data_IF_639283457264
#
_entry.id   IF_639283457264
#
_cell.length_a   1.000
_cell.length_b   1.000
_cell.length_c   1.000
_cell.angle_alpha   90.00
_cell.angle_beta   90.00
_cell.angle_gamma   90.00
#
_symmetry.space_group_name_H-M   'P 1'
#
loop_
_entity.id
_entity.type
_entity.pdbx_description
1 polymer ?
#
# COMPACT_ATOMS: atom_id res chain seq x y z
N UNK A 1 14.05 18.16 -23.35
CA UNK A 1 13.12 17.57 -24.13
C UNK A 1 12.25 16.65 -23.80
N UNK A 2 12.75 15.76 -22.76
CA UNK A 2 11.95 15.00 -21.93
C UNK A 2 10.73 15.64 -20.88
N UNK A 3 10.84 16.49 -20.38
CA UNK A 3 10.29 17.59 -20.00
C UNK A 3 8.60 17.78 -19.76
N UNK A 4 8.81 18.07 -21.57
CA UNK A 4 7.44 18.54 -22.17
C UNK A 4 6.71 17.49 -22.30
N UNK A 5 7.03 16.35 -22.11
CA UNK A 5 6.09 14.86 -22.65
C UNK A 5 5.46 14.84 -21.50
N UNK A 6 6.30 14.77 -20.15
CA UNK A 6 5.61 14.46 -18.96
C UNK A 6 4.84 15.63 -18.46
N UNK A 7 4.56 16.74 -18.61
CA UNK A 7 3.68 18.02 -18.53
C UNK A 7 2.05 17.36 -19.51
N UNK A 8 2.89 17.51 -20.88
CA UNK A 8 1.61 16.67 -21.89
C UNK A 8 0.85 15.40 -21.36
N UNK A 9 1.80 14.67 -21.08
CA UNK A 9 0.73 13.48 -20.57
C UNK A 9 -0.14 13.40 -19.42
N UNK A 10 0.23 14.42 -18.25
CA UNK A 10 -0.22 15.00 -17.33
C UNK A 10 -1.89 15.75 -17.80
N UNK A 11 -1.25 16.68 -18.44
CA UNK A 11 -2.64 17.80 -18.90
C UNK A 11 -3.89 16.64 -19.88
N UNK A 12 -3.51 15.33 -20.72
CA UNK A 12 -4.13 14.39 -20.75
C UNK A 12 -5.24 13.67 -20.31
N UNK A 13 -4.29 13.15 -19.28
CA UNK A 13 -5.10 12.44 -17.59
C UNK A 13 -6.10 13.50 -16.92
N UNK A 14 -5.99 14.81 -17.08
CA UNK A 14 -6.26 15.83 -16.92
C UNK A 14 -7.43 16.42 -17.40
N UNK A 15 -7.36 15.78 -18.55
CA UNK A 15 -8.57 15.68 -19.99
C UNK A 15 -9.73 14.90 -19.84
N UNK A 16 -9.17 13.79 -20.27
CA UNK A 16 -9.58 12.32 -19.95
C UNK A 16 -10.78 12.32 -18.42
N UNK A 17 -10.42 12.54 -17.68
CA UNK A 17 -10.63 13.17 -15.90
C UNK A 17 -12.30 13.67 -16.45
N UNK A 18 -12.06 15.23 -17.21
CA UNK A 18 -13.02 15.87 -17.46
C UNK A 18 -14.19 15.13 -18.90
N UNK A 19 -13.87 14.62 -19.26
CA UNK A 19 -14.15 14.09 -20.45
C UNK A 19 -15.10 12.49 -20.01
N UNK A 20 -14.50 12.38 -18.89
CA UNK A 20 -15.64 11.21 -18.37
C UNK A 20 -16.34 11.48 -17.06
N UNK A 21 -16.22 12.77 -16.63
CA UNK A 21 -17.24 13.52 -15.60
C UNK A 21 -18.46 13.97 -16.69
N UNK A 22 -18.32 14.43 -17.69
CA UNK A 22 -19.06 15.29 -18.49
C UNK A 22 -19.95 14.09 -19.27
N UNK A 23 -19.62 12.63 -19.63
CA UNK A 23 -19.99 11.70 -19.83
C UNK A 23 -21.34 11.15 -19.38
N UNK A 24 -20.43 10.95 -17.78
CA UNK A 24 -21.29 10.56 -16.66
C UNK A 24 -22.48 11.09 -16.67
N UNK A 25 -22.54 13.04 -16.58
CA UNK A 25 -23.75 13.59 -16.02
C UNK A 25 -24.80 13.14 -17.59
N UNK A 26 -24.06 13.27 -18.77
CA UNK A 26 -25.36 12.62 -19.98
C UNK A 26 -25.60 11.69 -19.57
N UNK A 27 -25.01 10.67 -19.43
CA UNK A 27 -25.84 8.64 -19.08
C UNK A 27 -27.16 9.70 -18.01
N UNK A 28 -26.70 10.15 -16.66
CA UNK A 28 -27.72 10.68 -15.63
C UNK A 28 -29.18 11.39 -16.22
N UNK A 29 -29.13 12.30 -17.29
CA UNK A 29 -29.93 12.70 -18.38
C UNK A 29 -30.49 12.08 -19.18
N UNK A 30 -29.92 11.21 -19.80
CA UNK A 30 -30.46 9.72 -20.62
C UNK A 30 -31.37 8.96 -19.39
N UNK A 31 -30.96 8.88 -18.94
CA UNK A 31 -31.75 7.96 -17.52
C UNK A 31 -33.55 8.42 -17.54
N UNK A 32 -33.01 9.91 -17.11
CA UNK A 32 -34.58 10.52 -16.96
C UNK A 32 -35.47 10.91 -17.90
N UNK A 33 -34.91 10.21 -19.13
CA UNK A 33 -35.88 10.57 -20.44
C UNK A 33 -36.36 9.24 -21.22
N UNK A 34 -36.64 8.16 -20.77
CA UNK A 34 -37.23 7.74 -21.44
C UNK A 34 -39.16 7.84 -21.45
N UNK A 35 -39.70 7.94 -22.21
CA UNK A 35 -41.58 7.83 -22.53
C UNK A 35 -41.81 6.72 -22.26
N UNK A 36 -42.93 6.88 -21.65
CA UNK A 36 -44.19 6.28 -21.60
C UNK A 36 -44.90 5.62 -22.88
N UNK A 37 -44.70 4.91 -23.83
CA UNK A 37 -46.14 4.48 -24.30
C UNK A 37 -46.58 2.87 -24.30
N UNK A 38 -47.07 2.83 -23.81
CA UNK A 38 -49.14 2.89 -24.93
C UNK A 38 -49.50 1.61 -25.34
N UNK A 39 -50.34 1.21 -25.60
CA UNK A 39 -51.15 -0.20 -25.43
C UNK A 39 -51.18 0.15 -26.99
N UNK A 40 -50.90 -1.53 -28.20
CA UNK A 40 -51.83 -1.77 -29.14
C UNK A 40 -51.95 -3.41 -28.80
N UNK A 41 -53.58 -3.54 -28.70
CA UNK A 41 -54.40 -4.65 -29.05
C UNK A 41 -54.16 -5.11 -30.46
N UNK A 42 -54.14 -6.31 -30.85
CA UNK A 42 -54.74 -6.82 -32.36
C UNK A 42 -54.32 -8.08 -32.23
N UNK A 43 -55.72 -8.45 -31.76
CA UNK A 43 -56.41 -10.02 -32.82
C UNK A 43 -55.72 -11.15 -33.28
N UNK A 44 -56.43 -12.38 -32.37
CA UNK A 44 -55.69 -13.63 -33.23
C UNK A 44 -55.72 -13.43 -34.58
N UNK A 45 -55.01 -14.85 -35.10
CA UNK A 45 -55.32 -15.98 -35.93
C UNK A 45 -53.86 -16.64 -36.02
N UNK A 46 -53.89 -17.53 -35.24
CA UNK A 46 -53.05 -18.94 -35.37
C UNK A 46 -54.24 -20.02 -36.33
N UNK A 47 -53.81 -21.01 -36.40
CA UNK A 47 -52.87 -21.87 -36.36
C UNK A 47 -51.88 -22.25 -37.01
N UNK A 48 -50.03 -22.26 -37.33
CA UNK A 48 -49.32 -23.33 -37.87
C UNK A 48 -48.52 -23.61 -36.30
N UNK A 49 -49.45 -24.38 -35.57
CA UNK A 49 -49.26 -24.48 -34.42
C UNK A 49 -48.33 -26.19 -34.03
N UNK A 50 -46.74 -25.84 -33.83
CA UNK A 50 -46.15 -26.95 -33.83
C UNK A 50 -44.47 -26.59 -33.62
N UNK A 51 -44.46 -25.60 -34.38
CA UNK A 51 -43.09 -25.10 -34.55
C UNK A 51 -42.23 -24.00 -34.04
N UNK A 52 -43.22 -23.01 -34.39
CA UNK A 52 -43.15 -21.40 -33.92
C UNK A 52 -43.00 -21.10 -32.25
N UNK A 53 -43.86 -22.54 -31.81
CA UNK A 53 -43.59 -21.88 -30.63
C UNK A 53 -42.69 -22.80 -29.37
N UNK A 54 -42.01 -23.54 -30.60
CA UNK A 54 -40.65 -24.38 -30.19
C UNK A 54 -39.52 -23.19 -29.96
N UNK A 55 -39.50 -22.83 -31.74
CA UNK A 55 -38.62 -21.83 -31.61
C UNK A 55 -39.19 -20.45 -30.50
N UNK A 56 -39.81 -20.35 -30.34
CA UNK A 56 -40.36 -19.03 -29.01
C UNK A 56 -39.99 -19.65 -27.97
N UNK A 57 -39.71 -20.75 -27.27
CA UNK A 57 -39.73 -21.34 -26.05
C UNK A 57 -38.22 -21.56 -25.83
N UNK A 58 -37.47 -21.82 -26.68
CA UNK A 58 -35.88 -21.77 -27.16
C UNK A 58 -35.73 -20.47 -27.32
N UNK A 59 -36.28 -19.43 -28.06
CA UNK A 59 -35.76 -18.14 -28.12
C UNK A 59 -35.58 -17.88 -26.24
N UNK A 60 -36.51 -17.92 -25.69
CA UNK A 60 -37.15 -17.36 -23.96
C UNK A 60 -35.65 -18.01 -23.49
N UNK A 61 -35.48 -19.65 -23.85
CA UNK A 61 -34.77 -20.25 -22.49
C UNK A 61 -33.24 -19.55 -23.34
N UNK A 62 -32.92 -19.53 -24.12
CA UNK A 62 -31.55 -18.93 -24.94
C UNK A 62 -31.14 -17.39 -24.20
N UNK A 63 -32.04 -16.77 -23.57
CA UNK A 63 -32.66 -15.18 -23.46
C UNK A 63 -32.32 -15.18 -22.46
N UNK A 64 -32.82 -15.87 -21.20
CA UNK A 64 -32.58 -16.28 -20.03
C UNK A 64 -31.31 -16.78 -19.48
N UNK A 65 -30.89 -17.46 -20.26
CA UNK A 65 -29.45 -18.12 -20.42
C UNK A 65 -28.46 -17.72 -20.87
N UNK A 66 -28.44 -16.16 -21.86
CA UNK A 66 -27.36 -15.32 -22.27
C UNK A 66 -27.48 -14.38 -21.35
N UNK A 67 -28.70 -14.17 -20.30
CA UNK A 67 -28.86 -13.12 -19.41
C UNK A 67 -28.09 -13.93 -18.05
N UNK A 68 -28.07 -14.91 -17.98
CA UNK A 68 -27.52 -15.93 -16.69
C UNK A 68 -25.78 -16.05 -16.83
N UNK A 69 -25.63 -16.33 -17.61
CA UNK A 69 -24.14 -16.06 -18.43
C UNK A 69 -23.66 -14.89 -18.25
N UNK A 70 -24.34 -13.59 -19.01
CA UNK A 70 -23.68 -12.14 -18.81
C UNK A 70 -23.82 -11.89 -17.12
N UNK A 71 -24.59 -12.16 -16.14
CA UNK A 71 -24.36 -11.94 -15.25
C UNK A 71 -22.98 -12.84 -14.02
N UNK A 72 -23.10 -13.83 -14.51
CA UNK A 72 -21.83 -14.84 -14.15
C UNK A 72 -21.24 -14.52 -14.98
N UNK A 73 -20.44 -13.69 -15.69
CA UNK A 73 -19.46 -13.34 -16.47
C UNK A 73 -19.30 -11.87 -15.34
N UNK A 74 -20.59 -11.02 -15.74
CA UNK A 74 -19.40 -9.71 -14.72
C UNK A 74 -19.73 -10.35 -13.23
N UNK A 75 -20.00 -11.28 -12.79
CA UNK A 75 -19.61 -11.88 -11.47
C UNK A 75 -18.17 -12.39 -11.28
N UNK A 76 -17.62 -13.29 -12.62
CA UNK A 76 -16.51 -13.51 -12.56
C UNK A 76 -15.50 -13.04 -13.23
N UNK A 77 -15.77 -11.67 -13.89
CA UNK A 77 -14.85 -10.70 -14.45
C UNK A 77 -14.30 -9.86 -13.48
N UNK A 78 -15.37 -8.87 -12.27
CA UNK A 78 -15.34 -8.75 -11.45
C UNK A 78 -13.68 -9.17 -10.37
N UNK A 79 -14.90 -10.97 -10.19
CA UNK A 79 -13.83 -11.54 -9.47
C UNK A 79 -12.26 -11.14 -10.17
N UNK A 80 -12.12 -11.69 -11.47
CA UNK A 80 -10.78 -11.87 -11.69
C UNK A 80 -10.07 -10.13 -11.85
N UNK A 81 -10.94 -8.88 -12.49
CA UNK A 81 -10.02 -7.94 -12.33
C UNK A 81 -10.01 -7.50 -10.24
N UNK A 82 -10.03 -8.51 -9.45
CA UNK A 82 -9.60 -8.50 -8.18
C UNK A 82 -8.28 -9.34 -7.70
N UNK A 83 -8.23 -10.41 -9.06
CA UNK A 83 -7.13 -11.18 -9.02
C UNK A 83 -6.15 -11.53 -9.72
N UNK A 84 -5.34 -10.70 -10.07
CA UNK A 84 -4.70 -10.72 -11.10
C UNK A 84 -3.10 -9.58 -10.98
N UNK A 85 -2.32 -9.42 -10.72
CA UNK A 85 -1.42 -10.53 -10.66
C UNK A 85 -0.04 -10.86 -9.72
N UNK A 86 -0.43 -10.91 -8.89
CA UNK A 86 0.57 -11.07 -7.78
C UNK A 86 0.39 -12.01 -6.49
N UNK A 87 -0.44 -12.69 -6.76
CA UNK A 87 -0.71 -14.29 -5.89
C UNK A 87 0.64 -14.71 -5.25
N UNK A 88 1.29 -14.04 -4.56
CA UNK A 88 1.97 -14.53 -3.57
C UNK A 88 0.95 -14.75 -2.46
N UNK A 89 0.14 -16.31 -1.96
CA UNK A 89 -0.53 -15.64 -1.06
C UNK A 89 0.31 -15.82 0.43
N UNK A 90 0.33 -14.55 1.09
CA UNK A 90 1.01 -14.29 2.41
C UNK A 90 0.00 -14.57 3.65
N UNK A 91 0.20 -15.75 4.04
CA UNK A 91 -0.16 -16.62 4.57
C UNK A 91 -0.02 -16.45 6.51
N UNK A 92 -0.86 -16.17 6.92
CA UNK A 92 -0.35 -14.94 8.60
C UNK A 92 0.44 -15.92 9.27
N UNK A 93 1.48 -17.19 8.92
CA UNK A 93 2.18 -17.69 9.70
C UNK A 93 3.70 -16.96 8.56
N UNK A 94 3.30 -17.04 7.47
CA UNK A 94 4.55 -16.18 6.49
C UNK A 94 4.67 -15.12 6.80
N UNK A 95 3.96 -14.18 7.56
CA UNK A 95 4.35 -12.62 7.34
C UNK A 95 4.65 -12.93 9.46
N UNK A 96 4.46 -13.64 10.55
CA UNK A 96 5.19 -14.45 11.30
C UNK A 96 6.54 -14.51 11.19
N UNK A 97 6.93 -15.47 10.75
CA UNK A 97 7.75 -15.63 10.19
C UNK A 97 8.97 -14.83 9.10
N UNK A 98 8.33 -14.04 8.69
CA UNK A 98 9.02 -13.03 8.26
C UNK A 98 9.63 -11.97 8.84
N UNK A 99 8.37 -11.60 9.82
CA UNK A 99 8.81 -10.23 10.79
C UNK A 99 9.52 -10.88 12.10
N UNK A 100 9.92 -12.23 12.55
CA UNK A 100 10.46 -12.81 13.52
C UNK A 100 12.16 -12.64 12.46
N UNK A 101 12.53 -13.28 11.31
CA UNK A 101 13.53 -13.00 10.88
C UNK A 101 14.17 -11.53 10.66
N UNK A 102 13.26 -10.87 10.67
CA UNK A 102 13.50 -9.25 10.61
C UNK A 102 14.25 -8.84 12.03
N UNK A 103 13.32 -9.24 13.00
CA UNK A 103 13.46 -9.30 14.29
C UNK A 103 14.91 -9.92 14.99
N UNK A 104 15.57 -11.18 14.11
CA UNK A 104 16.60 -11.74 14.71
C UNK A 104 17.71 -10.89 13.82
N UNK A 105 17.02 -10.57 12.66
CA UNK A 105 18.44 -9.88 11.61
C UNK A 105 18.88 -8.73 12.08
N UNK A 106 18.29 -7.44 12.95
CA UNK A 106 18.12 -6.63 13.72
C UNK A 106 18.78 -7.09 15.07
N UNK A 107 18.52 -7.51 15.39
CA UNK A 107 19.79 -8.54 16.61
C UNK A 107 21.05 -9.16 16.50
N UNK A 108 21.04 -9.57 15.14
CA UNK A 108 22.49 -10.40 14.61
C UNK A 108 23.02 -9.46 13.92
N UNK A 109 23.03 -7.97 13.58
CA UNK A 109 23.57 -6.88 13.26
C UNK A 109 23.97 -6.05 13.87
N UNK A 110 23.18 -5.58 15.09
CA UNK A 110 23.57 -5.62 16.65
C UNK A 110 24.21 -5.72 17.46
N UNK A 111 24.32 -7.23 17.30
CA UNK A 111 25.22 -8.47 18.13
C UNK A 111 26.78 -7.99 17.56
N UNK A 112 27.05 -8.51 16.15
CA UNK A 112 28.24 -8.05 15.65
C UNK A 112 28.66 -7.05 15.74
N UNK A 113 28.12 -5.56 15.43
CA UNK A 113 28.63 -4.29 15.62
C UNK A 113 28.72 -4.30 17.16
N UNK A 114 28.49 -4.28 17.83
CA UNK A 114 28.49 -4.30 19.31
C UNK A 114 29.72 -4.85 20.29
N UNK A 115 29.32 -6.53 19.47
CA UNK A 115 30.43 -7.36 20.01
C UNK A 115 32.22 -6.69 20.42
N UNK A 116 32.50 -6.36 19.13
CA UNK A 116 33.99 -5.97 19.69
C UNK A 116 34.06 -4.39 19.95
N UNK A 117 33.34 -4.23 20.46
CA UNK A 117 33.18 -2.67 21.34
C UNK A 117 33.44 -3.36 23.08
N UNK A 118 32.36 -4.23 23.48
CA UNK A 118 31.61 -4.36 24.56
C UNK A 118 33.03 -5.58 24.76
N UNK A 119 34.04 -6.52 23.80
CA UNK A 119 34.99 -7.31 24.58
C UNK A 119 36.55 -6.50 24.86
N UNK A 120 36.27 -5.43 24.45
CA UNK A 120 37.54 -4.56 24.85
C UNK A 120 37.27 -3.50 25.73
N UNK A 121 37.54 -3.35 26.69
CA UNK A 121 37.70 -2.21 28.17
C UNK A 121 37.87 -1.13 27.24
N UNK A 122 39.05 -0.77 26.28
CA UNK A 122 39.74 0.58 25.90
C UNK A 122 38.46 1.10 24.84
N UNK A 123 37.97 0.44 23.92
CA UNK A 123 36.82 0.98 23.51
C UNK A 123 35.49 1.23 23.44
N UNK A 124 34.77 0.68 24.95
CA UNK A 124 34.12 0.56 25.89
C UNK A 124 34.64 2.09 26.66
N UNK A 125 35.67 2.15 27.21
CA UNK A 125 36.14 3.47 28.18
C UNK A 125 36.04 5.05 27.30
N UNK A 126 36.36 4.44 25.94
CA UNK A 126 36.69 5.36 24.76
C UNK A 126 34.94 5.38 23.91
N UNK A 127 34.03 5.04 24.26
CA UNK A 127 32.55 5.48 23.95
C UNK A 127 31.90 6.11 25.39
N UNK A 128 32.36 5.42 26.58
CA UNK A 128 31.84 6.51 27.32
C UNK A 128 32.54 7.92 27.15
N UNK A 129 33.59 8.39 27.09
CA UNK A 129 34.39 9.29 26.70
C UNK A 129 33.47 10.21 25.87
N UNK A 130 33.39 9.61 24.60
CA UNK A 130 32.78 10.59 23.27
C UNK A 130 31.67 10.97 23.90
N UNK A 131 30.97 9.99 24.67
CA UNK A 131 29.40 10.47 24.94
C UNK A 131 29.46 11.26 26.07
N UNK A 132 30.23 11.47 27.48
CA UNK A 132 30.57 12.64 28.30
C UNK A 132 30.85 13.47 27.66
N UNK A 133 31.53 13.41 25.93
CA UNK A 133 32.23 14.67 25.38
C UNK A 133 30.60 15.69 24.57
N UNK A 134 29.72 14.50 24.45
CA UNK A 134 28.74 15.17 23.53
C UNK A 134 27.63 14.56 23.87
N UNK A 135 27.27 15.66 24.77
CA UNK A 135 25.51 15.43 25.37
C UNK A 135 24.48 15.59 24.93
N UNK A 136 24.96 16.07 23.88
CA UNK A 136 23.53 16.55 22.95
C UNK A 136 23.17 15.29 22.27
N UNK A 137 23.87 14.74 22.04
CA UNK A 137 24.20 13.30 20.84
C UNK A 137 23.08 12.20 22.01
N UNK A 138 23.82 12.09 23.07
CA UNK A 138 23.15 11.39 23.84
C UNK A 138 21.56 12.07 24.25
N UNK A 139 21.36 12.93 24.23
CA UNK A 139 20.15 13.10 24.78
C UNK A 139 19.33 12.91 23.09
N UNK A 140 19.58 13.09 22.04
CA UNK A 140 18.94 12.38 20.98
C UNK A 140 18.50 11.01 20.72
N UNK A 141 19.80 10.42 21.19
CA UNK A 141 19.65 9.19 21.06
C UNK A 141 18.60 8.63 22.45
N UNK A 142 18.37 9.10 23.29
CA UNK A 142 17.29 9.01 24.46
C UNK A 142 15.98 9.17 23.76
N UNK A 143 15.63 10.53 22.97
CA UNK A 143 14.79 10.77 22.32
C UNK A 143 13.61 9.32 21.72
N UNK A 144 14.77 8.69 21.06
CA UNK A 144 14.19 7.22 20.26
C UNK A 144 14.03 6.13 21.02
N UNK A 145 15.07 5.88 22.66
CA UNK A 145 14.88 5.24 23.41
C UNK A 145 13.56 5.32 24.01
N UNK A 146 12.77 6.41 24.54
CA UNK A 146 11.53 6.63 24.97
C UNK A 146 11.66 6.49 26.48
N UNK A 147 10.52 6.91 27.03
CA UNK A 147 10.92 6.93 28.17
C UNK A 147 10.88 5.68 29.18
N UNK A 148 10.19 4.41 28.71
CA UNK A 148 10.62 2.74 29.58
C UNK A 148 11.88 2.37 29.47
N UNK A 149 12.64 2.78 28.35
CA UNK A 149 14.31 2.05 28.09
C UNK A 149 14.89 3.04 28.56
N UNK A 150 14.63 4.29 28.83
CA UNK A 150 15.38 5.76 29.24
C UNK A 150 15.48 5.37 30.40
N UNK A 151 14.16 4.61 31.59
CA UNK A 151 14.53 4.67 33.28
C UNK A 151 14.67 2.98 33.08
N UNK A 152 15.07 2.10 32.36
CA UNK A 152 15.47 0.86 32.56
C UNK A 152 17.48 0.93 32.68
N UNK A 153 17.66 1.84 31.93
CA UNK A 153 19.21 2.62 31.56
C UNK A 153 19.94 3.34 32.31
N UNK A 154 21.25 2.71 32.00
CA UNK A 154 22.27 3.58 32.43
C UNK A 154 23.05 4.60 31.73
N UNK A 155 21.96 6.09 31.50
CA UNK A 155 22.84 6.48 29.84
C UNK A 155 24.38 7.08 30.38
N UNK A 156 25.23 7.03 29.68
CA UNK A 156 25.16 5.90 28.36
C UNK A 156 25.48 4.57 28.65
N UNK A 157 24.20 3.96 27.83
CA UNK A 157 24.22 2.64 28.15
C UNK A 157 24.85 1.76 26.72
N UNK A 158 25.44 0.61 26.73
CA UNK A 158 26.64 0.15 26.01
C UNK A 158 25.71 -1.46 25.44
N UNK A 159 24.71 -1.69 26.76
CA UNK A 159 24.28 -2.69 26.48
C UNK A 159 23.20 -3.36 25.17
N UNK A 160 23.90 -4.63 24.94
CA UNK A 160 23.32 -5.18 23.31
C UNK A 160 21.82 -5.16 23.41
N UNK A 161 21.42 -5.28 24.30
CA UNK A 161 20.02 -5.41 24.24
C UNK A 161 18.97 -4.49 24.28
N UNK A 162 19.45 -3.07 24.84
CA UNK A 162 19.32 -1.46 24.68
C UNK A 162 19.36 -1.05 23.33
N UNK A 163 20.51 -2.02 22.77
CA UNK A 163 20.94 -0.97 21.29
C UNK A 163 20.21 -1.47 20.66
N UNK A 164 20.02 -3.21 20.91
CA UNK A 164 18.47 -3.49 19.58
C UNK A 164 16.95 -2.91 20.27
N UNK A 165 16.79 -2.46 21.17
CA UNK A 165 15.38 -2.08 21.33
C UNK A 165 15.80 -0.50 20.80
N UNK A 166 16.60 0.32 20.55
CA UNK A 166 16.85 1.92 20.22
C UNK A 166 17.11 1.31 18.58
N UNK A 167 17.54 0.70 18.03
CA UNK A 167 17.58 0.15 16.42
C UNK A 167 15.87 -0.30 16.33
N UNK A 168 15.39 -1.10 16.55
CA UNK A 168 14.09 -1.34 16.76
C UNK A 168 12.99 -0.16 16.34
N UNK A 169 13.16 0.54 17.41
CA UNK A 169 12.41 1.98 17.90
C UNK A 169 12.22 2.64 16.49
N UNK A 170 13.94 2.68 16.49
CA UNK A 170 14.32 4.00 15.31
C UNK A 170 13.92 3.40 13.90
N UNK A 171 13.72 2.02 13.54
CA UNK A 171 13.25 1.62 12.54
C UNK A 171 11.59 1.67 12.32
N UNK A 172 11.02 1.20 13.41
CA UNK A 172 9.79 1.27 13.75
C UNK A 172 9.38 3.04 12.80
N UNK A 173 9.71 3.43 13.21
CA UNK A 173 9.21 4.94 13.48
C UNK A 173 9.42 6.04 12.17
N UNK A 174 10.75 5.39 11.77
CA UNK A 174 11.43 6.04 10.27
C UNK A 174 10.94 5.65 9.32
N UNK A 175 10.87 3.84 9.17
CA UNK A 175 10.92 2.73 8.09
C UNK A 175 9.28 2.77 7.91
N UNK A 176 8.78 1.74 9.50
CA UNK A 176 7.52 1.46 9.44
C UNK A 176 6.24 2.43 9.39
N UNK A 177 6.28 3.29 10.33
CA UNK A 177 5.27 3.84 10.74
C UNK A 177 4.64 5.06 9.65
N UNK A 178 5.91 5.61 8.71
CA UNK A 178 4.93 6.23 8.11
C UNK A 178 5.12 5.56 6.50
N UNK A 179 3.70 5.69 5.74
CA UNK A 179 3.61 4.67 4.53
C UNK A 179 4.51 4.31 3.66
N UNK A 180 4.96 3.27 3.14
CA UNK A 180 6.08 3.91 2.08
C UNK A 180 7.57 4.05 2.69
N UNK A 181 7.34 4.35 4.03
CA UNK A 181 8.74 5.23 4.56
C UNK A 181 8.80 6.16 4.47
N UNK A 182 7.74 7.26 4.19
CA UNK A 182 7.39 8.39 3.63
C UNK A 182 8.17 8.72 2.64
N UNK A 183 7.92 7.64 1.38
CA UNK A 183 8.12 7.97 0.46
C UNK A 183 6.99 8.58 -0.63
N UNK A 184 7.55 9.63 -1.50
CA UNK A 184 6.06 10.08 -2.81
C UNK A 184 4.79 10.29 -1.55
N UNK A 185 5.14 11.06 -0.61
CA UNK A 185 3.51 11.30 0.07
C UNK A 185 2.29 11.78 -0.24
N UNK A 186 2.31 12.90 -1.65
CA UNK A 186 1.28 12.57 -2.32
C UNK A 186 0.90 11.72 -2.88
N UNK A 187 1.59 10.64 -3.50
CA UNK A 187 1.48 9.70 -4.30
C UNK A 187 0.36 8.63 -3.26
N UNK A 188 0.55 8.68 -2.10
CA UNK A 188 0.23 7.74 -0.93
C UNK A 188 -0.87 8.57 -0.51
N UNK A 189 -1.43 9.64 -0.34
CA UNK A 189 -2.79 10.00 -0.01
C UNK A 189 -3.49 10.03 -1.10
N UNK A 190 -3.43 10.22 -2.51
CA UNK A 190 -3.99 10.14 -3.35
C UNK A 190 -4.73 8.54 -3.30
N UNK A 191 -3.79 7.54 -3.11
CA UNK A 191 -4.21 6.03 -3.21
C UNK A 191 -5.11 6.12 -1.98
N UNK A 192 -4.65 6.76 -1.06
CA UNK A 192 -5.74 6.44 0.56
C UNK A 192 -6.47 7.21 0.41
N UNK A 193 -7.44 8.37 -0.22
CA UNK A 193 -8.22 8.90 -0.43
C UNK A 193 -9.01 7.99 -1.73
N UNK A 194 -8.22 8.04 -2.43
CA UNK A 194 -9.39 7.03 -3.90
C UNK A 194 -9.91 5.90 -2.97
N UNK A 195 -9.30 5.41 -2.15
CA UNK A 195 -9.77 4.18 -1.41
C UNK A 195 -10.95 4.58 -0.70
N UNK A 196 -10.59 5.22 0.25
CA UNK A 196 -11.92 5.98 1.22
C UNK A 196 -13.22 6.36 0.61
N UNK A 197 -13.04 6.76 -1.20
CA UNK A 197 -14.21 6.99 -1.44
C UNK A 197 -14.59 5.69 -1.83
N UNK A 198 -13.59 4.91 -2.95
CA UNK A 198 -14.18 3.45 -3.10
C UNK A 198 -14.69 2.99 -2.18
N UNK A 199 -14.83 2.83 -0.80
CA UNK A 199 -15.40 2.36 0.46
C UNK A 199 -16.26 2.98 0.83
N UNK A 200 -16.57 4.19 0.64
CA UNK A 200 -17.85 5.26 1.21
C UNK A 200 -18.43 5.50 0.56
N UNK A 201 -18.17 5.73 -0.59
CA UNK A 201 -19.67 5.64 -1.95
C UNK A 201 -20.28 4.60 -2.28
N UNK A 202 -21.64 5.17 -2.15
CA UNK A 202 -22.77 3.06 -1.95
C UNK A 202 -22.89 2.75 -3.45
N UNK A 203 -22.24 3.98 -4.46
CA UNK A 203 -22.66 3.21 -5.44
C UNK A 203 -21.36 2.62 -6.14
N UNK A 204 -20.59 2.50 -5.86
CA UNK A 204 -18.74 1.88 -6.05
C UNK A 204 -19.12 0.43 -5.91
N UNK A 205 -20.31 -0.19 -4.53
CA UNK A 205 -20.12 -2.02 -4.07
C UNK A 205 -18.65 -2.55 -4.03
N UNK A 206 -17.50 -1.34 -3.56
CA UNK A 206 -16.41 -2.46 -3.63
C UNK A 206 -16.46 -2.87 -1.84
N UNK A 207 -16.08 -4.07 -1.74
CA UNK A 207 -15.76 -4.68 -0.36
C UNK A 207 -14.18 -3.87 0.76
N UNK A 208 -14.32 -3.75 1.58
CA UNK A 208 -13.00 -3.28 2.37
C UNK A 208 -12.27 -3.94 2.55
N UNK A 209 -11.93 -5.20 1.57
CA UNK A 209 -10.41 -6.48 1.67
C UNK A 209 -10.39 -6.18 0.32
N UNK A 210 -11.18 -5.82 -0.68
CA UNK A 210 -10.53 -5.79 -1.75
C UNK A 210 -10.03 -3.94 -2.41
N UNK A 211 -10.23 -2.94 -1.65
CA UNK A 211 -10.00 -2.09 -1.19
C UNK A 211 -8.58 -2.29 -0.78
N UNK A 212 -8.34 -3.11 0.44
CA UNK A 212 -7.11 -2.75 1.30
C UNK A 212 -6.07 -3.74 0.23
N UNK A 213 -6.78 -4.69 -0.57
CA UNK A 213 -5.90 -5.36 -1.43
C UNK A 213 -5.42 -4.73 -2.41
N UNK A 214 -6.37 -3.65 -3.35
CA UNK A 214 -5.54 -2.57 -4.18
C UNK A 214 -4.93 -2.07 -3.70
N UNK A 215 -5.18 -1.16 -2.67
CA UNK A 215 -3.54 -0.36 -1.45
C UNK A 215 -2.94 -0.73 -1.75
N UNK A 216 -2.82 -2.03 -1.37
CA UNK A 216 -1.37 -2.69 -0.55
C UNK A 216 -0.48 -3.17 -2.38
N UNK A 217 -1.14 -3.66 -3.19
CA UNK A 217 -0.35 -3.89 -4.80
C UNK A 217 -0.63 -2.48 -5.27
N UNK A 218 -1.20 -1.61 -5.13
CA UNK A 218 -0.68 -0.27 -5.59
C UNK A 218 0.75 0.68 -4.95
N UNK A 219 0.79 -0.04 -3.84
CA UNK A 219 2.09 0.65 -3.28
C UNK A 219 3.05 0.09 -3.22
N UNK A 220 2.99 -1.68 -3.59
CA UNK A 220 3.70 -2.35 -4.48
C UNK A 220 4.54 -1.58 -5.66
N UNK A 221 3.20 -1.65 -6.50
CA UNK A 221 3.61 -1.02 -7.78
C UNK A 221 4.56 0.21 -7.65
N UNK A 222 4.13 0.75 -7.07
CA UNK A 222 4.74 2.28 -6.96
C UNK A 222 6.41 1.97 -6.37
N UNK A 223 6.35 1.23 -5.60
CA UNK A 223 7.67 0.75 -4.76
C UNK A 223 8.61 0.62 -6.05
N UNK A 224 8.07 -0.74 -7.12
CA UNK A 224 8.85 -0.59 -8.16
C UNK A 224 9.02 0.24 -9.18
N UNK A 225 8.34 1.36 -9.59
CA UNK A 225 8.77 2.58 -9.98
C UNK A 225 10.21 3.20 -9.90
N UNK A 226 10.47 3.71 -11.02
CA UNK A 226 12.16 4.00 -11.49
C UNK A 226 12.31 5.68 -10.71
N UNK A 227 11.38 6.24 -10.28
CA UNK A 227 11.70 7.48 -9.99
C UNK A 227 11.41 7.73 -8.53
N UNK A 228 10.75 6.81 -7.77
CA UNK A 228 10.55 6.07 -6.67
C UNK A 228 11.11 5.52 -6.09
N UNK A 229 12.22 4.62 -7.37
CA UNK A 229 13.25 3.62 -6.36
C UNK A 229 14.05 4.61 -5.99
N UNK A 230 14.56 6.05 -7.02
CA UNK A 230 15.53 6.79 -7.04
C UNK A 230 15.43 7.23 -5.54
N UNK A 231 14.21 8.02 -5.25
CA UNK A 231 13.70 8.40 -3.79
C UNK A 231 13.85 7.66 -2.82
N UNK A 232 13.74 6.45 -2.71
CA UNK A 232 13.84 5.44 -1.86
C UNK A 232 14.92 5.32 -1.66
N UNK A 233 16.32 5.20 -2.51
CA UNK A 233 17.22 5.08 -2.31
C UNK A 233 18.10 6.59 -1.80
N UNK A 234 17.66 7.48 -2.02
CA UNK A 234 18.10 8.80 -1.01
C UNK A 234 17.70 9.07 0.46
N UNK A 235 16.25 8.66 0.74
CA UNK A 235 15.57 8.59 1.66
C UNK A 235 16.76 7.28 2.64
N UNK A 236 16.57 6.29 2.01
CA UNK A 236 17.15 5.31 2.89
C UNK A 236 18.83 5.68 3.29
N UNK A 237 19.61 6.27 2.44
CA UNK A 237 20.59 6.77 2.66
C UNK A 237 20.72 7.80 3.83
N UNK A 238 19.78 8.93 4.01
CA UNK A 238 19.15 9.94 5.21
C UNK A 238 18.78 9.26 6.35
N UNK A 239 18.01 8.26 6.55
CA UNK A 239 17.72 7.48 7.32
C UNK A 239 19.49 6.73 7.73
N UNK A 240 19.68 6.12 7.07
CA UNK A 240 21.36 5.37 7.46
C UNK A 240 22.00 6.31 8.03
N UNK A 241 22.39 7.47 7.64
CA UNK A 241 22.96 8.50 8.51
C UNK A 241 22.74 9.53 9.49
N UNK A 242 20.91 9.39 10.03
CA UNK A 242 20.81 9.79 11.03
C UNK A 242 20.82 8.72 12.11
N UNK A 243 20.88 7.26 11.87
CA UNK A 243 21.01 5.98 12.56
C UNK A 243 22.43 6.39 13.14
N UNK A 244 23.37 6.50 11.79
CA UNK A 244 24.83 6.00 12.39
C UNK A 244 25.29 7.31 13.30
N UNK A 245 24.72 8.84 13.01
CA UNK A 245 24.82 9.98 13.90
C UNK A 245 24.54 9.90 15.02
N UNK A 246 23.24 8.84 14.79
CA UNK A 246 22.90 9.11 16.62
C UNK A 246 23.66 7.92 17.25
N UNK A 247 24.30 7.11 16.36
CA UNK A 247 25.14 5.98 17.16
C UNK A 247 26.84 5.99 17.06
N UNK A 248 27.25 7.38 16.41
CA UNK A 248 28.63 7.75 16.47
C UNK A 248 29.06 7.63 18.29
N UNK A 249 28.57 7.80 19.03
CA UNK A 249 29.51 7.75 20.13
C UNK A 249 29.96 6.24 20.45
N UNK A 250 29.62 5.48 20.17
CA UNK A 250 30.34 3.82 19.85
C UNK A 250 31.81 4.07 19.56
N UNK A 251 32.42 3.81 20.07
CA UNK A 251 34.02 4.03 19.15
C UNK A 251 33.94 2.43 18.38
N UNK A 252 34.30 2.85 17.15
CA UNK A 252 34.41 1.74 16.26
C UNK A 252 36.17 2.01 15.98
N UNK A 253 36.59 0.36 15.76
CA UNK A 253 37.89 0.38 15.66
C UNK A 253 38.36 0.83 14.00
#
# INVERSE_FOLDING_TARGET
MQRNQSTESLQTIFQLYQDTSILLRKKEEGVKQKPSATNVSLDETKPQDGAAETQNDELIQLTEEIKRLKRRNYELNNVRIMNLPYHREFYSDDAETEYARLIFSVRGFVDNWTYPIIENDDLKNKSLEIAKQNPGLIREFQKHLGDDLTAATRVPDIDPDILVGFVWRFLQQAVFSPIMGGIAPNAVEVISGLGDIMVNYPELKFNHDQVCRWRSQSYIAMLRHPDVREQRNLIAHKISNSLAYMLSFLAVS
#
